data_IF_791052198770
#
_entry.id   IF_791052198770
#
_cell.length_a   1.000
_cell.length_b   1.000
_cell.length_c   1.000
_cell.angle_alpha   90.00
_cell.angle_beta   90.00
_cell.angle_gamma   90.00
#
_symmetry.space_group_name_H-M   'P 1'
#
loop_
_entity.id
_entity.type
_entity.pdbx_description
1 polymer ?
#
# COMPACT_ATOMS: atom_id res chain seq x y z
N UNK A 1 7.38 -16.53 -27.98
CA UNK A 1 7.56 -17.94 -27.79
C UNK A 1 9.06 -17.93 -27.33
N UNK A 2 9.43 -19.12 -26.20
CA UNK A 2 10.07 -19.70 -25.32
C UNK A 2 11.04 -18.95 -25.01
N UNK A 3 11.44 -18.29 -23.96
CA UNK A 3 13.01 -18.97 -23.55
C UNK A 3 13.04 -19.11 -21.86
N UNK A 4 12.46 -20.35 -21.18
CA UNK A 4 13.37 -20.38 -20.25
C UNK A 4 14.34 -21.45 -19.82
N UNK A 5 15.23 -20.25 -19.62
CA UNK A 5 16.45 -20.83 -19.02
C UNK A 5 16.63 -21.87 -17.92
N UNK A 6 16.50 -23.34 -18.04
CA UNK A 6 17.51 -23.99 -17.70
C UNK A 6 18.95 -24.32 -17.31
N UNK A 7 19.07 -23.63 -15.89
CA UNK A 7 19.95 -23.46 -15.00
C UNK A 7 20.41 -24.80 -14.36
N UNK A 8 20.93 -26.06 -15.14
CA UNK A 8 21.99 -27.35 -14.65
C UNK A 8 23.15 -26.95 -13.27
N UNK A 9 22.98 -27.20 -12.45
CA UNK A 9 23.90 -27.36 -11.24
C UNK A 9 24.45 -28.87 -11.54
N UNK A 10 25.26 -29.20 -12.02
CA UNK A 10 26.61 -30.47 -11.34
C UNK A 10 27.56 -30.12 -11.73
N UNK A 11 28.63 -29.96 -10.58
CA UNK A 11 29.89 -30.97 -10.44
C UNK A 11 30.77 -30.25 -9.85
N UNK A 12 31.27 -30.70 -8.55
CA UNK A 12 31.83 -32.30 -7.87
C UNK A 12 32.19 -31.80 -6.15
N UNK A 13 32.28 -33.44 -6.12
CA UNK A 13 32.88 -33.77 -4.55
C UNK A 13 34.16 -34.30 -5.01
N UNK A 14 35.54 -34.07 -4.41
CA UNK A 14 36.69 -35.05 -4.04
C UNK A 14 37.58 -33.92 -3.03
N UNK A 15 37.79 -34.20 -1.73
CA UNK A 15 38.00 -35.05 -0.40
C UNK A 15 39.50 -34.85 0.21
N UNK A 16 38.82 -36.06 1.03
CA UNK A 16 40.14 -35.78 2.02
C UNK A 16 40.27 -35.36 3.35
N UNK A 17 39.66 -35.72 4.30
CA UNK A 17 40.32 -35.14 5.85
C UNK A 17 39.16 -35.65 7.15
N UNK A 18 39.48 -36.71 7.46
CA UNK A 18 38.48 -37.36 8.64
C UNK A 18 38.81 -36.81 9.73
N UNK A 19 37.88 -36.70 10.73
CA UNK A 19 37.91 -37.73 12.37
C UNK A 19 36.42 -37.09 12.98
N UNK A 20 36.32 -38.06 13.91
CA UNK A 20 34.47 -38.74 14.41
C UNK A 20 34.69 -37.19 15.59
N UNK A 21 33.67 -36.69 15.75
CA UNK A 21 32.81 -36.64 17.25
C UNK A 21 31.36 -36.37 16.59
N UNK A 22 30.42 -37.14 17.33
CA UNK A 22 29.57 -36.65 17.71
C UNK A 22 29.07 -35.34 19.06
N UNK A 23 28.15 -34.79 18.07
CA UNK A 23 27.90 -33.47 18.45
C UNK A 23 26.27 -32.26 18.28
N UNK A 24 24.98 -33.00 19.16
CA UNK A 24 23.90 -32.12 18.63
C UNK A 24 24.30 -31.01 18.60
N UNK A 25 24.31 -30.19 17.26
CA UNK A 25 24.13 -28.89 16.90
C UNK A 25 22.51 -28.80 16.42
N UNK A 26 21.49 -28.31 16.85
CA UNK A 26 20.64 -27.60 16.18
C UNK A 26 20.96 -26.48 16.07
N UNK A 27 21.59 -26.12 15.28
CA UNK A 27 21.41 -24.71 14.57
C UNK A 27 20.57 -24.33 13.20
N UNK A 28 19.45 -24.31 13.26
CA UNK A 28 19.23 -24.26 11.97
C UNK A 28 19.26 -22.47 11.39
N UNK A 29 20.48 -22.52 10.41
CA UNK A 29 20.60 -20.85 10.36
C UNK A 29 20.02 -21.09 8.69
N UNK A 30 18.63 -20.32 9.16
CA UNK A 30 18.19 -20.09 8.44
C UNK A 30 18.27 -18.60 7.98
N UNK A 31 18.96 -18.56 7.34
CA UNK A 31 20.05 -17.61 6.12
C UNK A 31 18.58 -17.32 5.61
N UNK A 32 18.05 -15.56 5.93
CA UNK A 32 17.16 -15.26 5.37
C UNK A 32 17.67 -14.72 3.65
N UNK A 33 17.23 -15.96 2.59
CA UNK A 33 17.47 -14.88 1.30
C UNK A 33 16.45 -13.92 1.16
N UNK A 34 17.24 -12.71 1.29
CA UNK A 34 16.86 -11.40 0.69
C UNK A 34 16.79 -11.80 -0.50
N UNK A 35 15.80 -12.28 -1.01
CA UNK A 35 15.06 -11.83 -2.82
C UNK A 35 15.05 -10.18 -2.88
N UNK A 36 15.96 -9.61 -2.46
CA UNK A 36 15.96 -8.08 -3.46
C UNK A 36 15.99 -8.65 -5.34
N UNK A 37 14.83 -9.10 -5.37
CA UNK A 37 14.15 -9.07 -6.79
C UNK A 37 13.87 -7.70 -7.09
N UNK A 38 14.10 -6.80 -8.20
CA UNK A 38 14.29 -5.60 -8.66
C UNK A 38 12.66 -5.19 -8.90
N UNK A 39 11.78 -5.57 -7.33
CA UNK A 39 10.15 -4.80 -8.28
C UNK A 39 9.72 -3.30 -7.55
N UNK A 40 9.10 -3.04 -8.65
CA UNK A 40 8.52 -1.57 -8.59
C UNK A 40 7.99 -1.45 -7.13
N UNK A 41 8.38 -0.24 -6.16
CA UNK A 41 7.67 -0.65 -5.11
C UNK A 41 6.29 0.30 -5.45
N UNK A 42 5.76 0.96 -6.40
CA UNK A 42 4.69 0.59 -6.91
C UNK A 42 4.58 0.10 -8.03
N UNK A 43 2.93 -0.43 -7.79
CA UNK A 43 2.93 -0.92 -9.03
C UNK A 43 1.01 -1.11 -9.74
N UNK A 44 0.60 -0.27 -8.94
CA UNK A 44 -0.60 0.34 -9.45
C UNK A 44 -0.59 1.54 -10.69
N UNK A 45 -0.56 1.60 -11.33
CA UNK A 45 -0.42 2.64 -13.06
C UNK A 45 -1.03 3.61 -12.14
N UNK A 46 -2.07 4.03 -11.77
CA UNK A 46 -2.90 4.84 -10.78
C UNK A 46 -2.22 5.63 -10.45
N UNK A 47 -1.85 4.98 -9.19
CA UNK A 47 -1.38 5.45 -7.98
C UNK A 47 0.10 5.95 -8.49
N UNK A 48 0.81 4.70 -9.08
CA UNK A 48 2.27 5.34 -9.76
C UNK A 48 2.28 6.77 -10.36
N UNK A 49 1.27 6.86 -11.00
CA UNK A 49 1.50 8.16 -12.20
C UNK A 49 1.06 9.28 -11.49
N UNK A 50 -0.09 9.46 -10.22
CA UNK A 50 -0.55 10.23 -9.43
C UNK A 50 0.66 10.95 -8.66
N UNK A 51 1.44 9.84 -8.08
CA UNK A 51 2.58 9.73 -7.34
C UNK A 51 4.43 10.81 -8.33
N UNK A 52 4.27 10.53 -9.28
CA UNK A 52 5.26 11.12 -10.29
C UNK A 52 4.60 12.66 -10.94
N UNK A 53 3.18 12.80 -10.70
CA UNK A 53 2.72 14.30 -10.91
C UNK A 53 3.09 15.15 -9.93
N UNK A 54 2.65 14.60 -8.53
CA UNK A 54 2.88 15.28 -7.35
C UNK A 54 4.34 15.26 -6.39
N UNK A 55 5.16 14.99 -7.16
CA UNK A 55 6.41 14.95 -7.04
C UNK A 55 7.30 15.45 -8.14
N UNK A 56 6.24 15.71 -9.05
CA UNK A 56 7.21 16.34 -10.88
C UNK A 56 8.34 15.30 -11.33
N UNK A 57 8.51 14.41 -11.15
CA UNK A 57 9.03 12.89 -11.43
C UNK A 57 8.64 12.00 -12.32
N UNK A 58 8.78 12.51 -13.63
CA UNK A 58 7.84 12.18 -14.76
C UNK A 58 8.78 10.68 -15.31
N UNK A 59 10.07 10.67 -14.69
CA UNK A 59 11.22 9.07 -15.21
C UNK A 59 11.75 8.69 -14.31
N UNK A 60 12.39 7.85 -14.01
CA UNK A 60 13.50 6.98 -13.41
C UNK A 60 12.51 6.76 -12.37
N UNK A 61 13.50 5.72 -11.28
CA UNK A 61 12.50 4.62 -9.84
C UNK A 61 11.86 5.53 -9.14
N UNK A 62 10.73 5.23 -8.82
CA UNK A 62 10.21 5.83 -7.13
C UNK A 62 10.98 4.73 -6.11
N UNK A 63 11.43 5.89 -5.37
CA UNK A 63 12.25 5.02 -4.23
C UNK A 63 11.43 5.63 -3.07
N UNK A 64 11.92 4.87 -1.86
CA UNK A 64 10.88 4.91 -0.34
C UNK A 64 11.49 6.40 -0.36
N UNK A 65 12.26 7.50 -0.19
CA UNK A 65 12.72 8.64 -0.43
C UNK A 65 11.66 9.47 -0.71
N UNK A 66 11.17 9.15 -1.86
CA UNK A 66 10.52 9.77 -2.88
C UNK A 66 9.03 9.32 -2.44
N UNK A 67 8.79 8.40 -1.79
CA UNK A 67 7.18 7.93 -1.29
C UNK A 67 6.80 8.74 0.30
N UNK A 68 7.77 8.65 1.15
CA UNK A 68 8.24 10.26 2.29
C UNK A 68 7.40 11.32 1.69
N UNK A 69 7.86 11.75 -0.05
CA UNK A 69 7.77 13.10 0.06
C UNK A 69 6.22 13.21 0.08
N UNK A 70 5.60 12.17 -0.73
CA UNK A 70 3.95 12.52 -0.77
C UNK A 70 3.15 12.70 0.53
N UNK A 71 2.88 13.77 0.47
CA UNK A 71 2.05 14.02 1.47
C UNK A 71 0.59 14.42 1.10
N UNK A 72 0.20 14.68 -0.29
CA UNK A 72 -1.27 14.59 -0.69
C UNK A 72 -0.93 13.83 -1.93
N UNK A 73 -2.27 13.11 -2.36
CA UNK A 73 -2.27 12.53 -3.40
C UNK A 73 -4.01 12.85 -4.29
N UNK A 74 -4.53 13.29 -5.22
CA UNK A 74 -5.63 13.07 -5.96
C UNK A 74 -6.00 12.56 -6.88
N UNK A 75 -7.20 11.38 -6.77
CA UNK A 75 -7.28 10.00 -7.50
C UNK A 75 -8.70 10.41 -8.01
N UNK A 76 -9.16 11.68 -8.61
CA UNK A 76 -10.32 12.12 -8.74
C UNK A 76 -10.30 11.44 -9.89
N UNK A 77 -11.97 11.04 -10.26
CA UNK A 77 -12.37 10.58 -11.61
C UNK A 77 -11.90 9.61 -12.18
N UNK A 78 -11.31 8.36 -11.54
CA UNK A 78 -10.29 7.24 -11.98
C UNK A 78 -10.80 6.18 -12.11
N UNK A 79 -12.60 5.96 -12.07
CA UNK A 79 -13.43 4.97 -11.93
C UNK A 79 -13.27 3.20 -11.04
N UNK A 80 -12.85 3.77 -9.87
CA UNK A 80 -12.12 3.09 -9.30
C UNK A 80 -13.39 2.68 -8.64
N UNK A 81 -13.07 1.33 -8.26
CA UNK A 81 -14.11 -0.03 -7.77
C UNK A 81 -13.35 -0.06 -6.24
N UNK A 82 -12.01 -0.21 -6.23
CA UNK A 82 -11.10 -0.42 -4.85
C UNK A 82 -10.19 0.41 -4.52
N UNK A 83 -9.84 0.15 -3.40
CA UNK A 83 -8.63 1.09 -3.56
C UNK A 83 -7.55 0.61 -3.73
N UNK A 84 -6.60 1.19 -4.70
CA UNK A 84 -5.96 0.94 -5.37
C UNK A 84 -4.46 0.23 -4.27
N UNK A 85 -3.72 -0.87 -4.59
CA UNK A 85 -2.51 -1.48 -4.28
C UNK A 85 -1.46 -0.54 -4.23
N UNK A 86 -0.52 -0.20 -3.09
CA UNK A 86 0.39 0.33 -3.11
C UNK A 86 0.37 1.98 -2.74
N UNK A 87 -0.95 2.30 -2.15
CA UNK A 87 -1.56 3.48 -1.91
C UNK A 87 -0.97 3.32 -0.07
N UNK A 88 -1.22 2.11 0.81
CA UNK A 88 -0.85 1.73 1.99
C UNK A 88 0.84 2.06 2.38
N UNK A 89 1.04 2.67 1.27
CA UNK A 89 2.91 2.69 1.08
C UNK A 89 3.09 4.22 1.30
N UNK A 90 2.42 4.79 1.14
CA UNK A 90 2.01 6.38 1.54
C UNK A 90 2.05 6.80 2.84
N UNK A 91 2.68 6.19 3.93
CA UNK A 91 2.94 6.53 5.01
C UNK A 91 2.76 7.90 5.38
N UNK A 92 3.18 9.30 5.01
CA UNK A 92 3.22 10.18 4.91
C UNK A 92 2.12 11.41 4.66
N UNK A 93 0.98 10.83 3.77
CA UNK A 93 -0.11 10.95 3.43
C UNK A 93 -1.08 11.56 4.12
N UNK A 94 -1.38 12.87 3.88
CA UNK A 94 -2.20 13.61 5.45
C UNK A 94 -3.16 14.56 4.14
N UNK A 95 -3.29 14.37 3.12
CA UNK A 95 -4.56 14.76 2.04
C UNK A 95 -4.78 13.27 1.17
N UNK A 96 -5.85 13.26 1.06
CA UNK A 96 -6.32 11.77 -0.07
C UNK A 96 -7.78 12.22 -0.38
N UNK A 97 -7.86 12.55 -1.68
CA UNK A 97 -9.27 12.86 -2.54
C UNK A 97 -9.24 11.56 -3.41
N UNK A 98 -10.36 10.98 -3.46
CA UNK A 98 -10.86 10.05 -3.96
C UNK A 98 -12.66 9.90 -4.82
N UNK A 99 -12.94 12.17 -5.08
CA UNK A 99 -13.84 12.09 -5.28
C UNK A 99 -14.08 11.65 -6.85
N UNK A 100 -15.59 11.37 -6.96
CA UNK A 100 -15.92 10.25 -8.22
C UNK A 100 -15.61 9.28 -8.76
N UNK A 101 -15.87 8.33 -7.90
CA UNK A 101 -15.34 6.99 -7.86
C UNK A 101 -16.32 5.85 -7.84
N UNK A 102 -16.23 4.91 -7.87
CA UNK A 102 -17.53 4.04 -7.62
C UNK A 102 -16.93 2.63 -6.46
N UNK A 103 -16.21 3.69 -5.65
CA UNK A 103 -15.92 2.62 -3.96
C UNK A 103 -16.85 1.78 -3.83
N UNK A 104 -17.17 0.71 -3.37
CA UNK A 104 -18.31 0.26 -2.36
C UNK A 104 -17.51 -0.09 -0.90
N UNK A 105 -16.27 -0.06 -0.88
CA UNK A 105 -15.36 0.00 0.92
C UNK A 105 -13.98 0.60 0.23
N UNK A 106 -13.18 0.92 1.12
CA UNK A 106 -12.25 1.67 1.37
C UNK A 106 -10.97 0.89 2.25
N UNK A 107 -10.95 -0.38 1.86
CA UNK A 107 -10.31 -1.38 2.81
C UNK A 107 -9.04 -0.63 2.14
N UNK A 108 -8.01 -0.70 3.46
CA UNK A 108 -6.56 -0.11 3.08
C UNK A 108 -6.24 1.15 3.49
N UNK A 109 -7.46 2.04 3.25
CA UNK A 109 -7.18 2.98 3.83
C UNK A 109 -6.57 3.23 5.27
N UNK A 110 -6.95 2.21 5.97
CA UNK A 110 -6.46 2.00 7.53
C UNK A 110 -5.55 1.98 8.17
N UNK A 111 -4.54 2.14 6.83
CA UNK A 111 -2.60 2.05 6.95
C UNK A 111 -2.58 3.73 6.97
N UNK A 112 -3.49 4.54 6.63
CA UNK A 112 -2.87 6.12 6.08
C UNK A 112 -2.97 6.73 7.63
N UNK A 113 -2.33 6.33 8.69
CA UNK A 113 -3.05 6.56 10.20
C UNK A 113 -2.36 8.21 10.09
N UNK A 114 -1.94 9.04 9.16
CA UNK A 114 -1.69 10.15 9.10
C UNK A 114 -2.48 11.43 8.40
N UNK A 115 -3.41 10.98 7.98
CA UNK A 115 -4.18 11.20 7.15
C UNK A 115 -5.39 12.48 7.88
N UNK A 116 -5.56 13.56 7.56
CA UNK A 116 -6.06 14.62 8.12
C UNK A 116 -7.29 14.96 7.17
N UNK A 117 -7.41 14.94 6.16
CA UNK A 117 -8.35 15.10 5.23
C UNK A 117 -8.38 13.94 4.00
N UNK A 118 -9.40 13.30 3.98
CA UNK A 118 -10.15 12.03 3.16
C UNK A 118 -11.57 12.81 2.27
N UNK A 119 -11.56 12.80 0.81
CA UNK A 119 -12.69 12.95 0.28
C UNK A 119 -13.07 11.36 -0.08
N UNK A 120 -14.47 11.72 0.53
CA UNK A 120 -14.76 9.83 -0.80
C UNK A 120 -16.46 10.69 -1.21
N UNK A 121 -16.40 11.85 -1.61
CA UNK A 121 -17.84 12.04 -2.24
C UNK A 121 -17.73 11.59 -3.43
N UNK A 122 -18.91 11.37 -3.95
CA UNK A 122 -19.71 10.87 -5.75
C UNK A 122 -18.97 9.82 -5.26
N UNK A 123 -19.16 8.28 -4.87
CA UNK A 123 -18.84 6.89 -4.52
C UNK A 123 -20.10 5.76 -4.24
N UNK A 124 -20.20 4.75 -4.06
CA UNK A 124 -20.97 3.87 -3.89
C UNK A 124 -21.13 3.57 -2.29
N UNK A 125 -20.54 3.87 -1.23
CA UNK A 125 -20.62 3.35 -0.13
C UNK A 125 -21.98 3.34 0.00
N UNK A 126 -22.58 2.46 0.53
CA UNK A 126 -23.74 2.32 1.25
C UNK A 126 -23.86 2.14 2.87
N UNK A 127 -22.41 2.02 3.40
CA UNK A 127 -22.23 2.05 4.98
C UNK A 127 -20.84 2.59 4.93
N UNK A 128 -20.63 3.19 6.37
CA UNK A 128 -19.24 3.41 6.62
C UNK A 128 -18.65 2.44 6.41
N UNK A 129 -17.40 2.66 6.15
CA UNK A 129 -16.13 1.28 6.05
C UNK A 129 -15.81 1.63 6.90
N UNK A 130 -15.56 -0.18 7.48
CA UNK A 130 -15.34 -0.58 8.15
C UNK A 130 -13.47 -0.35 8.32
N UNK A 131 -12.77 0.15 9.34
CA UNK A 131 -11.08 0.55 9.75
C UNK A 131 -11.41 2.29 9.30
N UNK A 132 -12.52 3.02 9.09
CA UNK A 132 -12.30 4.11 8.70
C UNK A 132 -11.62 5.02 10.65
N UNK A 133 -12.29 4.30 11.11
CA UNK A 133 -12.05 4.44 13.03
C UNK A 133 -10.34 4.21 12.99
N UNK A 134 -9.83 3.66 12.45
CA UNK A 134 -8.28 3.44 12.44
C UNK A 134 -7.75 4.99 12.10
N UNK A 135 -8.59 5.53 11.12
CA UNK A 135 -7.79 7.48 10.96
C UNK A 135 -7.65 8.26 12.10
N UNK A 136 -7.28 7.95 13.69
CA UNK A 136 -7.47 8.99 14.65
C UNK A 136 -6.89 10.00 14.26
N UNK A 137 -5.95 10.38 13.26
CA UNK A 137 -5.93 12.53 13.02
C UNK A 137 -6.99 13.07 11.84
N UNK A 138 -7.74 12.29 11.10
CA UNK A 138 -9.13 13.03 10.60
C UNK A 138 -10.08 13.82 11.22
N UNK A 139 -9.47 15.03 10.42
CA UNK A 139 -10.26 16.46 10.49
C UNK A 139 -11.16 16.21 9.26
N UNK A 140 -11.55 16.14 8.07
CA UNK A 140 -12.01 16.52 7.06
C UNK A 140 -12.34 15.41 6.94
N UNK A 141 -13.84 15.06 6.57
CA UNK A 141 -14.26 13.94 5.67
C UNK A 141 -15.59 14.14 5.12
N UNK A 142 -15.57 14.18 3.70
CA UNK A 142 -16.42 13.92 2.62
C UNK A 142 -17.34 12.83 1.87
N UNK A 143 -18.14 13.12 2.33
CA UNK A 143 -19.10 11.64 2.29
C UNK A 143 -20.57 12.12 1.24
N UNK A 144 -20.99 13.01 0.85
CA UNK A 144 -22.18 13.34 0.05
C UNK A 144 -21.75 12.85 -0.89
N UNK A 145 -23.20 12.38 -1.87
CA UNK A 145 -22.93 11.72 -3.21
C UNK A 145 -22.29 10.56 -2.86
N UNK A 146 -23.19 9.52 -1.99
CA UNK A 146 -22.72 8.39 -1.93
C UNK A 146 -24.48 7.79 -1.13
N UNK A 147 -24.51 6.21 -1.28
CA UNK A 147 -26.08 5.79 -0.99
C UNK A 147 -25.63 5.43 0.77
N UNK A 148 -24.92 5.96 1.50
CA UNK A 148 -24.99 5.99 3.23
C UNK A 148 -25.95 6.02 3.66
N UNK A 149 -26.58 5.25 4.09
CA UNK A 149 -27.96 5.23 4.92
C UNK A 149 -27.92 5.34 6.70
N UNK A 150 -26.78 4.67 6.94
CA UNK A 150 -26.54 4.96 8.58
C UNK A 150 -24.89 5.22 8.58
N UNK A 151 -24.71 6.64 9.47
CA UNK A 151 -23.37 7.16 9.82
C UNK A 151 -23.23 7.26 11.38
N UNK A 152 -23.55 5.84 12.23
CA UNK A 152 -22.82 5.74 13.78
C UNK A 152 -21.89 5.69 13.95
N UNK A 153 -21.02 4.90 12.82
CA UNK A 153 -19.62 4.84 12.92
C UNK A 153 -18.87 6.34 12.92
N UNK A 154 -19.37 7.04 12.78
CA UNK A 154 -19.06 8.52 12.81
C UNK A 154 -18.45 8.82 14.04
N UNK A 155 -19.17 8.65 15.07
CA UNK A 155 -19.24 8.88 16.01
C UNK A 155 -17.47 8.09 17.26
N UNK A 156 -17.07 6.97 16.15
CA UNK A 156 -15.87 6.25 16.73
C UNK A 156 -14.43 7.96 15.90
N UNK A 157 -14.98 8.75 15.27
CA UNK A 157 -14.28 9.78 14.49
C UNK A 157 -13.82 11.05 15.03
N UNK A 158 -13.38 10.67 16.49
CA UNK A 158 -13.34 11.71 17.70
C UNK A 158 -12.67 13.15 17.22
N UNK A 159 -11.67 12.94 16.35
CA UNK A 159 -11.25 14.15 15.63
C UNK A 159 -11.72 15.02 14.48
N UNK A 160 -12.62 14.35 14.13
CA UNK A 160 -13.58 14.91 12.79
C UNK A 160 -14.03 16.58 13.63
N UNK A 161 -13.81 17.22 12.09
CA UNK A 161 -14.51 19.03 12.77
C UNK A 161 -15.24 19.02 11.76
N UNK A 162 -15.70 18.67 10.53
CA UNK A 162 -15.68 18.69 9.16
C UNK A 162 -16.13 17.95 8.66
N UNK A 163 -17.47 17.78 8.42
CA UNK A 163 -18.02 16.24 7.16
C UNK A 163 -19.09 17.20 6.25
#
# INVERSE_FOLDING_TARGET
MQKILLVMVAVALVGCGGRKEEGVAKGADVTAEQETSNKPLITDPIVEKAIREELKKPTGELTEADLEKVTRLALIRKQLTEVPKGLEKLNQLTYLNLYDNQLTDVKGLEKLTKLKWLDLAGNKLTELPKGLEKLTQLTRLSLHDNQLTDVQELEKLTQLKYL
#
